data_IF_200330010864
#
_entry.id   IF_200330010864
#
_cell.length_a   1.000
_cell.length_b   1.000
_cell.length_c   1.000
_cell.angle_alpha   90.00
_cell.angle_beta   90.00
_cell.angle_gamma   90.00
#
_symmetry.space_group_name_H-M   'P 1'
#
loop_
_entity.id
_entity.type
_entity.pdbx_description
1 polymer ?
#
# COMPACT_ATOMS: atom_id res chain seq x y z
N UNK A 1 -15.76 25.11 13.38
CA UNK A 1 -15.51 23.50 13.79
C UNK A 1 -14.31 23.08 13.80
N UNK A 2 -13.66 22.33 14.64
CA UNK A 2 -12.25 21.33 14.76
C UNK A 2 -12.52 20.73 13.93
N UNK A 3 -11.32 20.88 12.89
CA UNK A 3 -11.35 19.87 11.98
C UNK A 3 -10.54 19.53 11.67
N UNK A 4 -9.93 18.59 12.83
CA UNK A 4 -9.57 17.05 13.76
C UNK A 4 -10.20 16.60 15.04
N UNK A 5 -10.90 15.44 14.48
CA UNK A 5 -10.80 15.06 15.79
C UNK A 5 -9.65 14.75 16.61
N UNK A 6 -10.21 15.09 17.91
CA UNK A 6 -9.25 15.11 19.20
C UNK A 6 -8.03 14.05 18.94
N UNK A 7 -7.02 13.68 19.46
CA UNK A 7 -5.59 12.82 19.63
C UNK A 7 -6.55 11.07 20.37
N UNK A 8 -7.68 11.48 20.46
CA UNK A 8 -8.70 9.84 20.69
C UNK A 8 -9.65 9.34 19.59
N UNK A 9 -9.69 10.02 18.37
CA UNK A 9 -10.30 9.66 17.59
C UNK A 9 -10.05 9.47 16.27
N UNK A 10 -8.35 9.52 16.55
CA UNK A 10 -7.55 9.33 14.97
C UNK A 10 -7.62 7.41 14.95
N UNK A 11 -8.08 6.83 14.19
CA UNK A 11 -7.55 5.46 14.18
C UNK A 11 -6.47 5.17 13.06
N UNK A 12 -5.83 6.30 12.26
CA UNK A 12 -4.91 6.30 11.80
C UNK A 12 -2.98 5.91 12.82
N UNK A 13 -2.34 5.04 12.25
CA UNK A 13 -1.08 4.73 13.07
C UNK A 13 -0.34 5.53 13.29
N UNK A 14 0.11 6.50 14.72
CA UNK A 14 1.30 7.39 14.27
C UNK A 14 2.01 7.26 13.42
N UNK A 15 2.83 8.26 12.95
CA UNK A 15 3.67 8.18 12.32
C UNK A 15 5.41 8.26 13.39
N UNK A 16 6.30 7.94 13.93
CA UNK A 16 6.79 7.16 14.90
C UNK A 16 8.77 7.37 14.44
N UNK A 17 9.20 8.54 14.77
CA UNK A 17 10.16 8.79 14.25
C UNK A 17 11.29 8.55 15.59
N UNK A 18 12.24 7.60 15.64
CA UNK A 18 13.12 7.26 16.92
C UNK A 18 13.66 8.57 17.60
N UNK A 19 14.23 9.74 16.98
CA UNK A 19 15.00 10.87 17.22
C UNK A 19 13.88 11.52 17.99
N UNK A 20 13.14 11.53 17.75
CA UNK A 20 11.87 12.53 18.74
C UNK A 20 11.94 12.78 19.80
N UNK A 21 12.34 14.04 20.95
CA UNK A 21 12.03 14.14 22.23
C UNK A 21 11.28 15.07 22.52
N UNK A 22 10.95 14.83 24.10
CA UNK A 22 10.17 15.62 24.38
C UNK A 22 10.34 17.00 24.95
N UNK A 23 10.02 18.03 24.79
CA UNK A 23 11.19 19.10 25.53
C UNK A 23 10.54 19.75 26.95
N UNK A 24 9.72 18.97 27.74
CA UNK A 24 9.01 19.10 28.79
C UNK A 24 10.01 18.17 29.96
N UNK A 25 10.21 16.73 30.04
CA UNK A 25 10.80 15.70 29.95
C UNK A 25 12.03 15.32 29.65
N UNK A 26 12.30 15.50 28.78
CA UNK A 26 13.57 15.09 27.78
C UNK A 26 13.96 13.48 27.52
N UNK A 27 12.77 13.20 27.82
CA UNK A 27 12.85 11.96 27.38
C UNK A 27 12.62 11.41 25.91
N UNK A 28 13.93 10.75 26.00
CA UNK A 28 13.87 10.04 24.08
C UNK A 28 12.88 8.72 23.83
N UNK A 29 12.26 9.26 23.15
CA UNK A 29 11.59 7.71 22.76
C UNK A 29 12.11 6.05 22.54
N UNK A 30 13.42 6.27 22.34
CA UNK A 30 14.26 5.14 22.52
C UNK A 30 14.01 4.36 23.97
N UNK A 31 14.38 5.23 25.23
CA UNK A 31 13.98 4.32 26.45
C UNK A 31 12.52 4.32 26.49
N UNK A 32 11.39 4.50 26.05
CA UNK A 32 9.91 4.53 26.07
C UNK A 32 9.40 4.00 25.14
N UNK A 33 9.54 3.06 24.34
CA UNK A 33 8.95 2.19 22.89
C UNK A 33 6.95 2.94 22.93
N UNK A 34 6.62 2.70 24.19
CA UNK A 34 4.86 2.98 24.31
C UNK A 34 4.68 4.52 24.17
N UNK A 35 5.29 5.34 24.30
CA UNK A 35 5.13 6.77 24.50
C UNK A 35 4.72 7.62 23.26
N UNK A 36 3.72 7.87 22.99
CA UNK A 36 2.76 8.69 22.07
C UNK A 36 2.90 10.14 22.45
N UNK A 37 3.80 10.78 21.08
CA UNK A 37 3.93 12.17 21.12
C UNK A 37 3.03 12.60 20.35
N UNK A 38 1.93 13.96 20.85
CA UNK A 38 0.88 14.74 20.85
C UNK A 38 1.68 15.87 20.09
N UNK A 39 0.94 16.57 19.25
CA UNK A 39 1.13 17.85 18.52
C UNK A 39 0.37 18.86 18.98
N UNK A 40 0.45 19.80 19.06
CA UNK A 40 -0.52 21.36 19.35
C UNK A 40 -0.87 21.49 18.26
N UNK A 41 -2.24 22.80 18.45
CA UNK A 41 -2.17 23.72 17.44
C UNK A 41 -1.02 24.85 17.17
N UNK A 42 -0.06 25.02 17.56
CA UNK A 42 1.57 26.35 17.79
C UNK A 42 2.19 24.87 17.08
N UNK A 43 1.87 23.29 16.94
CA UNK A 43 2.90 22.35 16.02
C UNK A 43 4.06 22.27 16.81
N UNK A 44 4.00 22.17 18.07
CA UNK A 44 5.29 21.69 19.04
C UNK A 44 4.99 20.51 19.57
N UNK A 45 5.91 19.05 19.47
CA UNK A 45 5.60 17.79 19.86
C UNK A 45 5.32 18.05 21.76
N UNK A 46 4.63 17.37 22.31
CA UNK A 46 4.85 16.75 23.53
C UNK A 46 4.29 15.62 23.72
N UNK A 47 4.97 14.85 24.95
CA UNK A 47 4.15 13.39 25.27
C UNK A 47 3.08 13.67 25.70
N UNK A 48 1.89 12.22 26.03
CA UNK A 48 0.84 11.80 26.18
C UNK A 48 1.09 12.63 27.92
N UNK A 49 2.19 11.98 28.64
CA UNK A 49 2.20 12.18 30.06
C UNK A 49 2.20 13.90 30.61
N UNK A 50 3.05 14.57 29.72
CA UNK A 50 3.10 16.09 29.76
C UNK A 50 2.28 17.06 29.51
N UNK A 51 1.66 16.03 28.05
CA UNK A 51 -0.07 17.07 28.12
C UNK A 51 -1.10 16.63 29.04
N UNK A 52 -0.94 15.24 29.40
CA UNK A 52 -1.99 14.76 30.76
C UNK A 52 -1.60 16.18 31.85
N UNK A 53 -0.33 16.11 32.49
CA UNK A 53 -0.03 16.62 33.74
C UNK A 53 -0.03 17.95 33.71
N UNK A 54 -0.09 18.66 32.35
CA UNK A 54 0.09 20.50 32.44
C UNK A 54 -1.49 21.16 31.77
N UNK A 55 -2.23 20.14 31.33
CA UNK A 55 -3.37 20.69 30.48
C UNK A 55 -4.37 19.83 31.27
N UNK A 56 -4.82 19.19 32.27
CA UNK A 56 -5.38 18.43 32.96
C UNK A 56 -5.80 19.43 34.21
N UNK A 57 -4.92 20.28 34.73
CA UNK A 57 -5.16 21.44 35.51
C UNK A 57 -6.43 22.92 35.00
N UNK A 58 -6.33 22.89 33.82
CA UNK A 58 -6.80 23.62 32.65
C UNK A 58 -6.50 24.03 31.41
N UNK A 59 -6.65 25.15 30.80
CA UNK A 59 -6.03 25.99 29.56
C UNK A 59 -4.68 26.25 30.19
N UNK A 60 -3.27 26.12 29.83
CA UNK A 60 -2.25 26.43 30.16
C UNK A 60 -1.51 26.85 28.44
N UNK A 61 0.07 28.09 29.09
CA UNK A 61 0.62 27.88 28.15
C UNK A 61 1.30 26.97 27.08
N UNK A 62 1.60 26.70 26.22
CA UNK A 62 2.85 25.85 25.68
C UNK A 62 4.03 26.84 26.09
N UNK A 63 5.06 25.39 26.56
CA UNK A 63 6.10 25.89 26.75
C UNK A 63 7.37 26.08 26.16
N UNK A 64 7.03 26.41 25.11
CA UNK A 64 7.65 26.78 23.57
C UNK A 64 7.56 27.75 23.22
N UNK A 65 6.46 28.25 22.64
CA UNK A 65 5.72 29.65 22.07
C UNK A 65 4.25 30.02 23.11
N UNK A 66 3.95 29.94 24.24
CA UNK A 66 3.13 30.37 25.07
C UNK A 66 1.95 30.56 24.97
N UNK A 67 1.77 30.35 23.94
CA UNK A 67 0.46 30.23 23.16
C UNK A 67 -1.04 29.71 24.18
N UNK A 68 -2.01 29.85 24.72
CA UNK A 68 -2.66 29.20 25.17
C UNK A 68 -3.63 28.12 24.66
N UNK A 69 -3.46 27.24 25.26
CA UNK A 69 -3.78 25.35 24.64
C UNK A 69 -4.76 24.99 25.46
N UNK A 70 -5.08 23.79 24.66
CA UNK A 70 -6.12 22.73 25.61
C UNK A 70 -6.12 21.44 25.23
N UNK A 71 -6.01 20.80 26.50
CA UNK A 71 -6.07 19.57 26.41
C UNK A 71 -6.51 18.58 24.89
N UNK A 72 -7.87 18.91 24.35
CA UNK A 72 -8.74 18.75 23.82
C UNK A 72 -8.09 19.00 22.42
N UNK A 73 -7.44 19.67 21.97
CA UNK A 73 -6.57 20.50 21.02
C UNK A 73 -5.24 19.89 20.51
N UNK A 74 -5.03 18.94 21.39
CA UNK A 74 -3.74 17.78 20.89
C UNK A 74 -4.72 16.82 19.95
N UNK A 75 -3.08 16.66 18.87
CA UNK A 75 -3.95 15.04 18.03
C UNK A 75 -2.10 14.57 17.69
N UNK A 76 -2.19 13.41 17.23
CA UNK A 76 -1.50 12.64 17.26
C UNK A 76 -1.07 12.74 15.70
N UNK A 77 0.87 12.56 15.44
CA UNK A 77 1.46 13.42 14.77
C UNK A 77 1.31 12.03 13.92
N UNK A 78 1.14 12.60 11.99
CA UNK A 78 0.70 11.11 11.05
C UNK A 78 1.76 11.51 9.93
N UNK A 79 2.32 12.50 9.64
CA UNK A 79 3.72 12.63 9.01
C UNK A 79 4.47 13.14 9.73
N UNK A 80 5.82 13.13 9.16
CA UNK A 80 7.16 13.33 9.89
C UNK A 80 7.19 14.69 9.83
N UNK A 81 6.90 15.62 8.82
CA UNK A 81 7.10 16.89 8.99
C UNK A 81 5.99 17.44 9.28
N UNK A 82 5.77 18.72 10.26
CA UNK A 82 4.87 19.35 10.66
C UNK A 82 4.28 20.33 9.79
N UNK A 83 5.32 20.90 9.06
CA UNK A 83 5.13 21.50 7.72
C UNK A 83 3.75 21.23 6.83
N UNK A 84 3.78 19.87 6.37
CA UNK A 84 3.27 19.30 5.57
C UNK A 84 1.89 18.81 6.43
N UNK A 85 2.03 18.51 7.66
CA UNK A 85 1.24 18.54 8.32
C UNK A 85 -0.07 19.80 8.46
N UNK A 86 0.47 21.16 9.22
CA UNK A 86 0.10 21.92 8.37
C UNK A 86 -0.57 22.96 7.18
N UNK A 87 0.14 22.29 6.04
CA UNK A 87 -0.39 22.48 4.88
C UNK A 87 -2.10 21.68 4.90
N UNK A 88 -1.95 20.18 4.97
CA UNK A 88 -2.93 19.27 4.73
C UNK A 88 -4.21 19.78 5.51
N UNK A 89 -3.63 20.56 6.91
CA UNK A 89 -4.76 20.91 7.88
C UNK A 89 -5.69 22.36 7.13
N UNK A 90 -4.74 23.16 6.71
CA UNK A 90 -5.12 24.15 5.97
C UNK A 90 -5.70 23.75 4.42
N UNK A 91 -5.46 22.63 3.80
CA UNK A 91 -6.49 22.40 2.68
C UNK A 91 -7.43 21.64 3.22
N UNK A 92 -7.85 20.47 3.61
CA UNK A 92 -9.20 20.54 4.44
C UNK A 92 -9.77 21.35 5.03
N UNK A 93 -9.49 22.50 5.37
CA UNK A 93 -10.16 23.20 6.03
C UNK A 93 -11.16 24.27 4.92
N UNK A 94 -10.05 24.43 3.73
CA UNK A 94 -10.73 25.05 2.30
C UNK A 94 -11.18 24.51 1.55
N UNK A 95 -10.99 23.04 1.54
CA UNK A 95 -12.11 22.03 0.63
C UNK A 95 -13.17 22.12 1.58
N UNK A 96 -13.53 21.69 2.69
CA UNK A 96 -15.03 22.12 2.98
C UNK A 96 -15.65 23.14 2.80
N UNK A 97 -14.89 24.12 2.89
CA UNK A 97 -15.62 25.97 2.84
C UNK A 97 -15.68 25.89 0.81
N UNK A 98 -14.79 26.02 0.43
CA UNK A 98 -14.41 25.83 -1.33
C UNK A 98 -14.89 24.34 -2.34
N UNK A 99 -16.10 24.01 -1.68
CA UNK A 99 -16.51 22.22 -2.53
C UNK A 99 -17.16 22.67 -4.05
N UNK A 100 -16.89 23.51 -4.41
CA UNK A 100 -17.50 23.91 -5.73
C UNK A 100 -16.92 22.44 -6.83
N UNK A 101 -18.17 21.84 -7.47
CA UNK A 101 -16.99 20.67 -8.43
C UNK A 101 -16.92 21.43 -10.39
N UNK A 102 -15.77 20.94 -10.56
CA UNK A 102 -15.94 21.15 -12.47
C UNK A 102 -17.58 21.07 -12.67
N UNK A 103 -18.47 20.59 -12.42
CA UNK A 103 -19.67 20.53 -13.12
C UNK A 103 -20.57 22.13 -12.47
N UNK A 104 -20.49 22.55 -11.29
CA UNK A 104 -20.93 23.46 -11.60
C UNK A 104 -20.51 25.32 -12.24
N UNK A 105 -19.39 24.94 -13.29
CA UNK A 105 -18.98 25.74 -14.17
C UNK A 105 -19.29 25.53 -16.34
N UNK A 106 -19.66 26.51 -16.31
CA UNK A 106 -19.23 26.65 -17.48
C UNK A 106 -18.17 26.49 -18.39
N UNK A 107 -17.44 26.69 -18.18
CA UNK A 107 -16.12 26.78 -18.98
C UNK A 107 -15.00 26.13 -18.30
N UNK A 108 -14.07 25.58 -18.55
CA UNK A 108 -12.51 24.97 -18.07
C UNK A 108 -11.89 26.05 -17.03
N UNK A 109 -11.65 27.27 -17.77
CA UNK A 109 -11.24 28.25 -17.86
C UNK A 109 -11.61 29.09 -16.04
N UNK A 110 -12.82 28.91 -16.16
CA UNK A 110 -13.37 29.63 -14.54
C UNK A 110 -13.24 28.84 -13.44
N UNK A 111 -13.16 27.11 -14.09
CA UNK A 111 -12.52 26.36 -12.69
C UNK A 111 -11.01 26.49 -12.05
N UNK A 112 -10.26 26.57 -13.04
CA UNK A 112 -9.33 26.64 -12.80
C UNK A 112 -8.66 27.80 -12.04
N UNK A 113 -9.33 29.37 -12.53
CA UNK A 113 -9.00 30.46 -12.31
C UNK A 113 -9.98 29.90 -10.51
N UNK A 114 -10.80 29.47 -10.59
CA UNK A 114 -11.21 29.61 -9.06
C UNK A 114 -10.20 28.23 -7.82
N UNK A 115 -9.82 27.96 -8.49
CA UNK A 115 -8.35 26.72 -8.11
C UNK A 115 -7.37 27.28 -7.61
N UNK A 116 -7.09 28.48 -8.89
CA UNK A 116 -5.70 29.35 -8.41
C UNK A 116 -6.33 30.19 -7.24
N UNK A 117 -7.41 30.61 -7.24
CA UNK A 117 -7.96 31.87 -6.46
C UNK A 117 -7.45 31.08 -4.69
N UNK A 118 -8.56 29.77 -4.86
CA UNK A 118 -7.92 28.65 -3.84
C UNK A 118 -7.23 28.42 -2.81
N UNK A 119 -5.57 28.38 -4.05
CA UNK A 119 -4.36 28.06 -3.40
C UNK A 119 -3.71 29.20 -3.11
N UNK A 120 -4.22 30.24 -3.81
CA UNK A 120 -3.71 32.05 -3.01
C UNK A 120 -3.88 32.30 -1.51
N UNK A 121 -5.38 31.50 -1.61
CA UNK A 121 -6.16 32.16 -0.09
C UNK A 121 -4.85 30.63 0.72
N UNK A 122 -4.68 29.62 0.36
CA UNK A 122 -4.19 28.18 1.45
C UNK A 122 -2.75 28.66 1.17
N UNK A 123 -2.10 29.74 0.28
CA UNK A 123 -0.65 29.95 0.28
C UNK A 123 -0.31 31.00 1.16
N UNK A 124 -1.13 32.10 0.92
CA UNK A 124 -1.19 33.04 2.60
C UNK A 124 -1.30 32.57 3.97
N UNK A 125 -2.55 31.31 4.00
CA UNK A 125 -2.66 31.42 5.17
C UNK A 125 -1.46 30.25 5.81
N UNK A 126 -0.61 29.89 5.16
CA UNK A 126 0.28 28.89 5.04
C UNK A 126 1.95 29.25 5.65
N UNK A 127 1.94 30.81 4.70
CA UNK A 127 3.40 31.44 5.19
C UNK A 127 3.22 32.35 6.23
N UNK A 128 1.74 32.71 6.54
CA UNK A 128 1.09 33.68 7.84
C UNK A 128 1.42 35.46 7.06
N UNK A 129 0.91 35.11 5.93
CA UNK A 129 1.43 36.23 4.71
C UNK A 129 -0.31 36.82 4.95
N UNK A 130 -0.66 37.88 5.28
CA UNK A 130 -1.87 39.17 5.57
C UNK A 130 -2.93 37.80 6.04
N UNK A 131 -2.84 37.37 7.09
CA UNK A 131 -3.95 35.98 7.21
C UNK A 131 -5.02 36.85 7.82
N UNK A 132 -4.97 37.94 8.33
CA UNK A 132 -7.09 38.61 8.43
C UNK A 132 -7.20 38.83 6.90
N UNK A 133 -6.58 39.58 5.80
CA UNK A 133 -7.68 39.60 4.37
C UNK A 133 -7.77 37.96 4.34
N UNK A 134 -6.98 36.85 4.17
CA UNK A 134 -7.18 35.82 4.10
C UNK A 134 -8.56 35.19 4.49
N UNK A 135 -8.71 34.95 5.92
CA UNK A 135 -9.79 35.34 6.66
C UNK A 135 -11.00 36.07 6.11
N UNK A 136 -10.94 36.98 6.30
CA UNK A 136 -12.14 38.15 5.53
C UNK A 136 -12.63 37.06 4.45
N UNK A 137 -11.82 37.32 3.41
CA UNK A 137 -12.47 36.09 2.08
C UNK A 137 -12.89 35.19 2.07
N UNK A 138 -12.69 34.19 3.14
CA UNK A 138 -13.14 32.86 3.47
C UNK A 138 -14.47 33.52 4.13
N UNK A 139 -14.90 34.02 5.01
CA UNK A 139 -15.98 34.54 5.68
C UNK A 139 -17.15 35.01 4.39
N UNK A 140 -16.44 35.58 3.92
CA UNK A 140 -17.61 36.48 3.12
C UNK A 140 -17.41 35.27 2.41
N UNK A 141 -16.65 34.23 1.63
CA UNK A 141 -17.30 33.40 0.52
C UNK A 141 -18.61 32.92 1.11
N UNK A 142 -17.92 32.24 2.74
CA UNK A 142 -18.75 31.33 3.56
C UNK A 142 -20.00 31.56 3.41
N UNK A 143 -20.33 33.07 3.79
CA UNK A 143 -21.98 33.99 3.94
C UNK A 143 -22.22 33.94 2.75
N UNK A 144 -21.37 34.34 1.35
CA UNK A 144 -22.32 34.32 0.66
C UNK A 144 -22.73 32.70 -0.64
N UNK A 145 -22.14 31.69 -0.16
CA UNK A 145 -22.59 30.18 -0.48
C UNK A 145 -22.76 28.96 0.39
N UNK A 146 -23.07 29.55 1.43
CA UNK A 146 -23.39 28.60 2.66
C UNK A 146 -24.94 27.74 2.01
N UNK A 147 -25.63 27.74 1.30
CA UNK A 147 -26.55 26.88 1.16
C UNK A 147 -26.02 25.92 0.08
N UNK A 148 -25.02 26.81 -0.72
CA UNK A 148 -24.37 25.71 -2.01
C UNK A 148 -23.19 24.79 -1.67
N UNK A 149 -22.60 25.24 -0.43
CA UNK A 149 -21.78 24.54 0.41
C UNK A 149 -22.46 23.15 0.82
N UNK A 150 -23.86 23.39 1.62
CA UNK A 150 -24.22 22.74 2.24
C UNK A 150 -25.12 21.62 1.44
N UNK A 151 -25.09 21.89 0.32
CA UNK A 151 -25.91 21.16 -0.73
C UNK A 151 -24.73 20.39 -1.44
N UNK A 152 -23.95 20.51 -1.40
CA UNK A 152 -22.44 19.76 -1.71
C UNK A 152 -21.89 18.94 -1.21
N UNK A 153 -22.02 19.75 0.08
CA UNK A 153 -21.51 18.46 1.36
C UNK A 153 -22.29 17.52 2.00
N UNK A 154 -23.73 17.64 1.44
CA UNK A 154 -24.86 16.53 1.43
C UNK A 154 -24.86 15.58 0.32
N UNK A 155 -24.06 16.21 -0.96
CA UNK A 155 -23.93 15.16 -2.08
C UNK A 155 -23.08 14.41 -1.40
N UNK A 156 -21.44 14.80 -1.23
CA UNK A 156 -20.27 14.45 -0.77
C UNK A 156 -20.83 12.74 -0.20
N UNK A 157 -21.37 13.05 1.26
CA UNK A 157 -21.82 12.34 2.63
C UNK A 157 -22.74 11.22 1.74
N UNK A 158 -23.83 11.18 0.88
CA UNK A 158 -24.62 10.09 0.00
C UNK A 158 -23.64 9.32 -0.62
N UNK A 159 -22.51 10.36 -2.07
CA UNK A 159 -22.35 9.12 -2.56
C UNK A 159 -20.79 8.61 -1.43
N UNK A 160 -20.47 9.00 -0.32
CA UNK A 160 -19.51 8.21 0.36
C UNK A 160 -19.95 7.06 1.28
N UNK A 161 -21.41 7.31 1.42
CA UNK A 161 -22.52 6.04 1.96
C UNK A 161 -22.42 4.91 1.17
N UNK A 162 -22.94 5.45 -0.67
CA UNK A 162 -22.75 4.95 -1.69
C UNK A 162 -21.73 3.64 -1.57
N UNK A 163 -20.66 4.37 -2.15
CA UNK A 163 -19.45 3.62 -2.14
C UNK A 163 -19.20 2.60 -0.83
N UNK A 164 -19.65 3.19 0.55
CA UNK A 164 -19.21 1.97 1.25
C UNK A 164 -20.61 0.70 1.80
N UNK A 165 -21.76 0.92 1.14
CA UNK A 165 -22.77 0.07 0.82
C UNK A 165 -22.24 -0.83 -0.43
N UNK A 166 -21.35 -0.35 -0.87
CA UNK A 166 -21.19 -1.49 -2.65
C UNK A 166 -19.79 -2.23 -2.04
N UNK A 167 -18.99 -1.35 -1.70
CA UNK A 167 -17.67 -2.25 -1.19
C UNK A 167 -17.99 -3.29 0.01
N UNK A 168 -19.20 -3.17 0.71
CA UNK A 168 -19.80 -4.49 1.57
C UNK A 168 -20.44 -5.70 1.14
N UNK A 169 -21.57 -5.03 0.09
CA UNK A 169 -21.90 -5.64 -0.73
C UNK A 169 -21.09 -6.82 -1.42
N UNK A 170 -20.13 -6.03 -2.21
CA UNK A 170 -18.89 -6.99 -2.89
C UNK A 170 -18.41 -8.06 -1.52
N UNK A 171 -18.05 -7.49 -1.06
CA UNK A 171 -17.34 -8.33 0.25
C UNK A 171 -17.87 -9.50 0.79
N UNK A 172 -19.26 -9.25 1.03
CA UNK A 172 -20.34 -10.41 0.90
C UNK A 172 -20.49 -11.17 -0.12
N UNK A 173 -20.55 -10.68 -1.48
CA UNK A 173 -20.60 -11.80 -2.40
C UNK A 173 -19.44 -12.80 -2.72
N UNK A 174 -18.09 -11.76 -2.35
CA UNK A 174 -17.08 -13.01 -2.06
C UNK A 174 -16.68 -13.78 -0.82
N UNK A 175 -17.58 -13.56 0.06
CA UNK A 175 -17.52 -14.58 1.27
C UNK A 175 -18.63 -15.79 0.96
N UNK A 176 -19.58 -14.93 0.35
CA UNK A 176 -20.80 -16.06 -0.26
C UNK A 176 -20.05 -17.36 -1.07
N UNK A 177 -19.56 -16.97 -2.26
CA UNK A 177 -18.94 -17.79 -3.30
C UNK A 177 -17.66 -18.11 -2.55
N UNK A 178 -17.10 -17.83 -1.47
CA UNK A 178 -15.87 -19.03 -0.88
C UNK A 178 -16.49 -20.21 0.29
N UNK A 179 -18.08 -19.23 0.75
CA UNK A 179 -18.59 -20.43 1.48
C UNK A 179 -18.76 -21.49 0.20
N UNK A 180 -19.77 -21.31 -0.62
CA UNK A 180 -20.43 -22.51 -1.86
C UNK A 180 -19.18 -23.02 -2.06
N UNK A 181 -18.25 -22.23 -2.67
CA UNK A 181 -16.73 -23.36 -2.90
C UNK A 181 -16.46 -24.03 -2.09
N UNK A 182 -16.38 -24.18 -1.25
CA UNK A 182 -16.17 -24.76 0.15
C UNK A 182 -16.97 -25.98 0.51
N UNK A 183 -18.11 -25.80 0.64
CA UNK A 183 -19.50 -26.30 0.55
C UNK A 183 -18.96 -27.69 -0.82
N UNK A 184 -18.39 -26.97 -1.69
CA UNK A 184 -18.90 -28.39 -3.23
C UNK A 184 -17.91 -29.13 -2.69
N UNK A 185 -16.41 -28.39 -2.25
CA UNK A 185 -15.22 -29.23 -1.87
C UNK A 185 -15.53 -30.45 -0.74
N UNK A 186 -16.57 -29.90 0.64
CA UNK A 186 -17.01 -30.98 1.16
C UNK A 186 -17.82 -32.03 1.01
N UNK A 187 -18.64 -31.55 0.01
CA UNK A 187 -19.51 -32.72 -0.78
C UNK A 187 -18.91 -33.53 -1.59
N UNK A 188 -18.10 -32.83 -2.56
CA UNK A 188 -16.90 -33.86 -3.30
C UNK A 188 -16.01 -35.20 -2.27
N UNK A 189 -15.33 -34.53 -1.29
CA UNK A 189 -14.81 -35.89 -0.32
C UNK A 189 -15.46 -36.64 0.16
N UNK A 190 -16.94 -36.52 0.66
CA UNK A 190 -17.88 -37.02 1.01
C UNK A 190 -18.42 -38.32 0.13
N UNK A 191 -18.73 -38.03 -0.96
CA UNK A 191 -19.06 -38.68 -2.41
C UNK A 191 -17.65 -38.99 -2.44
N UNK A 192 -16.87 -39.35 -2.37
CA UNK A 192 -15.30 -39.50 -2.75
C UNK A 192 -15.15 -40.71 -1.83
N UNK A 193 -15.25 -40.38 -0.44
CA UNK A 193 -15.47 -41.44 1.17
C UNK A 193 -16.34 -42.58 0.53
N UNK A 194 -17.49 -42.39 0.43
CA UNK A 194 -18.40 -43.36 0.09
C UNK A 194 -18.69 -44.20 -0.94
N UNK A 195 -17.66 -43.44 -2.22
CA UNK A 195 -16.67 -44.74 -3.14
C UNK A 195 -15.96 -45.60 -2.84
N UNK A 196 -15.59 -45.19 -1.84
CA UNK A 196 -14.09 -45.43 -1.11
C UNK A 196 -14.62 -47.14 -0.48
N UNK A 197 -15.49 -46.58 0.64
CA UNK A 197 -16.25 -47.41 1.63
C UNK A 197 -17.30 -48.35 0.47
N UNK A 198 -17.96 -48.36 -0.56
CA UNK A 198 -18.81 -49.05 -1.40
C UNK A 198 -17.38 -49.80 -2.29
N UNK A 199 -16.26 -49.69 -2.47
CA UNK A 199 -15.74 -50.53 -3.01
C UNK A 199 -15.34 -51.16 -1.88
N UNK A 200 -14.78 -51.13 -0.80
CA UNK A 200 -14.38 -52.09 0.46
C UNK A 200 -15.34 -53.05 0.53
N UNK A 201 -16.50 -52.70 0.53
CA UNK A 201 -17.80 -53.39 1.81
C UNK A 201 -17.87 -54.70 0.39
N UNK A 202 -17.88 -54.23 -1.16
CA UNK A 202 -18.03 -55.31 -2.06
C UNK A 202 -16.47 -56.08 -2.21
N UNK A 203 -15.79 -55.49 -1.79
CA UNK A 203 -14.36 -56.49 -2.33
C UNK A 203 -14.30 -57.49 -0.46
N UNK A 204 -15.44 -57.35 0.17
CA UNK A 204 -15.39 -58.22 1.91
C UNK A 204 -16.63 -59.03 1.74
N UNK A 205 -17.68 -58.59 0.42
CA UNK A 205 -19.09 -59.17 0.64
C UNK A 205 -18.79 -60.32 -0.84
N UNK A 206 -18.75 -59.66 -2.16
CA UNK A 206 -18.67 -60.33 -3.26
C UNK A 206 -17.69 -61.64 -3.85
N UNK A 207 -18.16 -62.56 -4.34
CA UNK A 207 -16.68 -63.61 -4.44
C UNK A 207 -16.22 -63.52 -6.43
N UNK A 208 -16.82 -62.36 -6.42
CA UNK A 208 -16.11 -62.38 -7.75
C UNK A 208 -14.53 -62.04 -7.95
N UNK A 209 -14.02 -62.29 -8.77
CA UNK A 209 -12.38 -61.57 -8.94
C UNK A 209 -12.30 -60.23 -8.77
N UNK A 210 -11.29 -59.75 -8.16
CA UNK A 210 -10.50 -58.45 -7.36
C UNK A 210 -10.43 -57.29 -8.22
N UNK A 211 -9.90 -58.00 -9.46
CA UNK A 211 -9.76 -57.03 -10.66
C UNK A 211 -11.17 -56.41 -11.32
N UNK A 212 -12.00 -57.28 -11.59
CA UNK A 212 -12.68 -56.73 -12.49
C UNK A 212 -14.32 -55.23 -11.73
N UNK A 213 -14.62 -55.94 -10.03
CA UNK A 213 -14.58 -55.44 -8.82
C UNK A 213 -14.09 -53.76 -8.96
N UNK A 214 -12.75 -53.57 -9.23
CA UNK A 214 -12.09 -52.26 -9.05
C UNK A 214 -12.20 -51.59 -10.28
N UNK A 215 -12.08 -52.32 -11.34
CA UNK A 215 -12.41 -51.78 -12.83
C UNK A 215 -13.50 -51.13 -12.86
N UNK A 216 -14.67 -51.61 -12.22
CA UNK A 216 -16.17 -51.55 -12.57
C UNK A 216 -16.34 -49.75 -11.54
N UNK A 217 -15.58 -49.96 -10.17
CA UNK A 217 -15.64 -48.66 -9.11
C UNK A 217 -14.86 -47.75 -9.62
N UNK A 218 -13.67 -47.95 -10.18
CA UNK A 218 -12.93 -46.96 -10.72
C UNK A 218 -13.63 -46.44 -11.88
N UNK A 219 -14.43 -46.80 -12.45
CA UNK A 219 -14.97 -46.27 -14.24
C UNK A 219 -16.30 -44.83 -13.15
N UNK A 220 -16.53 -45.53 -12.11
CA UNK A 220 -17.88 -44.75 -11.50
C UNK A 220 -17.13 -43.42 -10.81
N UNK A 221 -15.79 -43.73 -10.29
CA UNK A 221 -15.30 -42.66 -9.41
C UNK A 221 -14.42 -41.61 -10.72
N UNK A 222 -14.11 -42.17 -11.97
CA UNK A 222 -13.74 -41.25 -12.88
C UNK A 222 -14.96 -40.26 -13.35
N UNK A 223 -16.31 -40.94 -13.36
CA UNK A 223 -17.20 -40.17 -13.77
C UNK A 223 -17.46 -39.43 -13.11
N UNK A 224 -17.79 -39.64 -11.82
CA UNK A 224 -18.17 -38.30 -10.59
C UNK A 224 -16.75 -37.17 -10.96
N UNK A 225 -15.61 -37.60 -10.88
CA UNK A 225 -14.54 -36.59 -11.35
C UNK A 225 -14.65 -35.84 -12.39
N UNK A 226 -15.26 -36.32 -13.58
CA UNK A 226 -15.21 -35.77 -14.69
C UNK A 226 -16.44 -35.00 -14.62
N UNK A 227 -17.42 -34.82 -14.23
CA UNK A 227 -18.97 -33.83 -14.33
C UNK A 227 -18.67 -33.12 -13.05
N UNK A 228 -17.74 -32.93 -12.18
CA UNK A 228 -17.60 -32.11 -11.18
C UNK A 228 -16.35 -31.16 -11.94
N UNK A 229 -15.30 -31.49 -12.28
CA UNK A 229 -14.66 -30.89 -13.17
C UNK A 229 -15.34 -30.06 -14.72
N UNK A 230 -16.30 -30.37 -15.38
CA UNK A 230 -16.92 -30.08 -16.44
C UNK A 230 -18.04 -28.52 -15.77
N UNK A 231 -18.39 -28.41 -14.38
CA UNK A 231 -19.16 -27.92 -13.55
C UNK A 231 -18.36 -27.29 -13.35
N UNK A 232 -16.87 -26.69 -12.69
CA UNK A 232 -15.98 -25.53 -12.33
C UNK A 232 -15.66 -25.12 -13.97
N UNK A 233 -16.22 -25.97 -14.74
CA UNK A 233 -15.56 -25.11 -16.18
C UNK A 233 -16.37 -23.91 -16.69
N UNK A 234 -17.72 -24.28 -16.02
CA UNK A 234 -18.85 -23.00 -16.69
C UNK A 234 -18.51 -21.51 -15.62
N UNK A 235 -18.09 -21.83 -14.71
CA UNK A 235 -17.65 -20.21 -13.73
C UNK A 235 -16.48 -19.43 -13.75
N UNK A 236 -15.57 -20.31 -14.68
CA UNK A 236 -14.35 -20.05 -15.06
C UNK A 236 -14.48 -18.77 -16.55
N UNK A 237 -14.39 -17.40 -15.98
CA UNK A 237 -13.93 -16.85 -17.25
C UNK A 237 -12.49 -16.95 -17.74
N UNK A 238 -12.02 -17.12 -18.78
CA UNK A 238 -10.93 -17.50 -19.16
C UNK A 238 -9.97 -16.93 -19.37
N UNK A 239 -9.16 -17.15 -18.19
CA UNK A 239 -7.88 -16.67 -17.79
C UNK A 239 -6.79 -16.77 -18.86
N UNK A 240 -7.05 -18.14 -19.01
CA UNK A 240 -5.97 -18.42 -20.13
C UNK A 240 -6.35 -18.19 -21.65
N UNK A 241 -6.41 -17.72 -21.83
CA UNK A 241 -7.20 -17.17 -23.31
C UNK A 241 -7.04 -15.70 -23.23
N UNK A 242 -6.73 -14.77 -22.13
CA UNK A 242 -6.20 -13.35 -21.84
C UNK A 242 -4.28 -13.90 -21.76
N UNK A 243 -3.59 -14.52 -21.17
CA UNK A 243 -2.77 -14.78 -20.75
C UNK A 243 -2.05 -15.62 -21.96
N UNK A 244 -2.62 -16.10 -23.16
CA UNK A 244 -1.76 -16.30 -24.11
C UNK A 244 -1.83 -15.06 -24.86
N UNK A 245 -1.64 -14.11 -25.23
CA UNK A 245 -1.80 -13.05 -26.15
C UNK A 245 -0.74 -11.81 -25.26
N UNK A 246 -0.08 -12.18 -24.33
CA UNK A 246 0.81 -11.58 -23.97
C UNK A 246 2.14 -11.98 -24.04
N UNK A 247 2.42 -12.34 -24.82
CA UNK A 247 4.23 -12.62 -25.41
C UNK A 247 4.82 -11.83 -26.59
N UNK A 248 5.58 -10.90 -25.64
CA UNK A 248 6.15 -9.92 -26.89
C UNK A 248 6.46 -8.51 -26.06
N UNK A 249 6.98 -7.94 -25.09
CA UNK A 249 7.49 -6.88 -24.80
C UNK A 249 8.67 -7.01 -23.51
N UNK A 250 10.06 -6.78 -23.99
CA UNK A 250 11.15 -6.43 -22.70
C UNK A 250 10.65 -5.99 -21.86
N UNK A 251 10.18 -5.59 -20.79
CA UNK A 251 10.08 -4.89 -20.02
C UNK A 251 10.87 -4.92 -18.36
N UNK A 252 11.69 -4.74 -17.93
CA UNK A 252 12.65 -4.71 -16.94
C UNK A 252 11.74 -4.87 -15.75
N UNK A 253 11.44 -5.93 -15.24
CA UNK A 253 10.24 -6.73 -13.82
C UNK A 253 11.42 -5.73 -12.55
N UNK A 254 11.02 -4.69 -12.60
CA UNK A 254 11.32 -3.99 -10.94
C UNK A 254 10.18 -4.92 -10.06
N UNK A 255 10.45 -6.09 -8.95
CA UNK A 255 10.19 -6.54 -7.81
C UNK A 255 8.56 -6.08 -7.48
N UNK A 256 7.09 -6.71 -8.61
CA UNK A 256 6.19 -7.31 -8.36
C UNK A 256 5.26 -8.14 -7.23
N UNK A 257 6.74 -8.88 -7.14
CA UNK A 257 6.43 -10.05 -6.48
C UNK A 257 6.17 -9.94 -5.04
N UNK A 258 5.95 -8.80 -4.35
CA UNK A 258 5.72 -7.70 -2.85
C UNK A 258 4.40 -7.68 -2.72
N UNK A 259 3.94 -7.33 -3.53
CA UNK A 259 2.62 -6.78 -3.51
C UNK A 259 1.17 -7.33 -3.50
N UNK A 260 1.22 -8.62 -3.23
CA UNK A 260 0.06 -9.13 -3.14
C UNK A 260 -0.33 -9.02 -1.52
N UNK A 261 -1.63 -8.51 -1.24
CA UNK A 261 -1.80 -8.76 0.02
C UNK A 261 -2.42 -9.62 0.90
N UNK A 262 -1.32 -9.61 1.79
CA UNK A 262 -1.69 -10.90 2.61
C UNK A 262 -2.81 -11.26 3.39
N UNK A 263 -3.38 -12.44 2.91
CA UNK A 263 -4.47 -12.74 3.06
C UNK A 263 -4.41 -13.98 4.82
N UNK A 264 -4.68 -13.19 5.51
CA UNK A 264 -4.55 -14.12 7.33
C UNK A 264 -5.46 -15.10 7.59
N UNK A 265 -6.30 -15.00 6.48
CA UNK A 265 -7.29 -16.43 6.18
C UNK A 265 -6.43 -17.33 5.51
N UNK A 266 -5.43 -16.72 4.63
CA UNK A 266 -4.64 -18.13 4.03
C UNK A 266 -3.89 -18.39 5.15
N UNK A 267 -4.16 -19.64 6.43
CA UNK A 267 -3.36 -20.37 7.03
C UNK A 267 -1.40 -20.57 6.58
N UNK A 268 -1.05 -19.53 7.22
CA UNK A 268 0.44 -20.23 6.77
C UNK A 268 0.70 -21.91 7.44
N UNK A 269 -0.01 -22.07 8.33
CA UNK A 269 -0.08 -23.25 8.88
C UNK A 269 -0.81 -24.67 8.01
N UNK A 270 -1.20 -24.34 6.56
CA UNK A 270 -1.36 -25.35 6.15
C UNK A 270 -0.37 -26.45 5.90
N UNK A 271 -0.66 -27.59 6.71
CA UNK A 271 0.43 -28.70 6.55
C UNK A 271 1.28 -28.89 5.18
N UNK A 272 2.11 -28.21 4.79
CA UNK A 272 3.22 -28.02 3.90
C UNK A 272 3.31 -29.60 4.01
N UNK A 273 3.19 -30.42 2.62
CA UNK A 273 3.44 -31.67 2.03
C UNK A 273 4.72 -31.69 2.24
N UNK A 274 5.34 -31.82 2.89
CA UNK A 274 7.24 -32.19 3.18
C UNK A 274 6.90 -33.74 3.21
N UNK A 275 7.95 -33.61 1.67
CA UNK A 275 8.47 -35.58 1.27
C UNK A 275 9.79 -34.96 1.28
N UNK A 276 10.71 -35.79 1.94
CA UNK A 276 12.00 -36.00 1.89
C UNK A 276 12.14 -36.49 0.72
N UNK A 277 12.91 -35.55 0.20
CA UNK A 277 13.83 -36.04 -1.65
C UNK A 277 14.98 -36.08 -1.25
N UNK A 278 15.75 -37.35 -1.78
CA UNK A 278 16.86 -38.01 -1.78
C UNK A 278 18.12 -37.09 -2.11
N UNK A 279 17.86 -36.13 -2.78
CA UNK A 279 18.48 -35.18 -3.63
C UNK A 279 17.26 -33.80 -3.59
N UNK A 280 17.89 -32.74 -3.00
CA UNK A 280 17.48 -31.48 -3.57
C UNK A 280 18.10 -30.72 -4.73
N UNK A 281 16.98 -30.43 -5.42
CA UNK A 281 17.19 -30.19 -7.01
C UNK A 281 16.84 -28.53 -6.79
N UNK A 282 17.27 -27.59 -6.85
CA UNK A 282 16.81 -26.36 -6.77
C UNK A 282 16.61 -26.44 -8.22
N UNK A 283 15.24 -25.81 -8.72
CA UNK A 283 15.28 -25.85 -10.28
C UNK A 283 15.23 -24.53 -10.86
N UNK A 284 15.35 -23.55 -10.02
CA UNK A 284 14.92 -21.89 -10.44
C UNK A 284 16.53 -21.67 -9.73
N UNK A 285 17.62 -21.88 -9.97
CA UNK A 285 18.88 -20.90 -9.61
C UNK A 285 20.12 -21.78 -10.54
N UNK A 286 19.60 -22.00 -11.80
CA UNK A 286 20.91 -21.84 -12.78
C UNK A 286 22.45 -20.97 -12.56
N UNK A 287 22.41 -20.10 -12.46
CA UNK A 287 23.46 -19.29 -11.74
C UNK A 287 24.57 -20.04 -11.25
N UNK A 288 23.78 -21.31 -10.33
CA UNK A 288 25.22 -21.88 -9.63
C UNK A 288 25.94 -22.78 -10.01
N UNK A 289 25.16 -23.40 -11.82
CA UNK A 289 25.64 -24.51 -11.82
C UNK A 289 26.89 -24.03 -13.59
N UNK A 290 26.70 -22.85 -13.30
CA UNK A 290 27.63 -21.99 -14.56
C UNK A 290 28.06 -21.04 -13.62
N UNK A 291 29.21 -21.50 -13.31
CA UNK A 291 30.62 -20.92 -12.52
C UNK A 291 30.87 -19.50 -13.04
N UNK A 292 30.49 -18.92 -14.51
CA UNK A 292 30.42 -17.73 -14.66
C UNK A 292 29.64 -16.57 -14.50
N UNK A 293 30.03 -15.74 -13.56
CA UNK A 293 29.44 -14.22 -13.28
C UNK A 293 29.68 -13.40 -14.28
N UNK A 294 29.03 -13.17 -15.56
CA UNK A 294 29.42 -12.06 -16.24
C UNK A 294 28.30 -10.79 -15.94
N UNK A 295 28.77 -9.81 -15.15
CA UNK A 295 28.95 -8.50 -14.96
C UNK A 295 28.41 -7.95 -16.52
N UNK A 296 27.47 -7.51 -17.36
CA UNK A 296 27.46 -6.49 -18.06
C UNK A 296 28.08 -7.20 -19.55
N UNK A 297 28.02 -8.68 -19.68
CA UNK A 297 29.06 -9.34 -20.75
C UNK A 297 30.48 -9.39 -21.02
N UNK A 298 30.78 -8.82 -19.87
CA UNK A 298 32.24 -9.25 -19.67
C UNK A 298 33.04 -10.14 -18.36
N UNK A 299 33.85 -10.97 -19.14
CA UNK A 299 34.39 -11.80 -17.75
C UNK A 299 35.53 -10.71 -17.29
N UNK A 300 35.45 -11.24 -15.86
CA UNK A 300 36.67 -10.43 -15.20
C UNK A 300 37.76 -10.27 -15.79
N UNK A 301 38.28 -11.19 -16.51
CA UNK A 301 39.69 -11.01 -17.40
C UNK A 301 40.11 -10.10 -18.14
N UNK A 302 38.80 -9.73 -19.13
CA UNK A 302 38.53 -9.27 -20.31
C UNK A 302 38.84 -7.66 -19.23
N UNK A 303 37.85 -7.42 -17.88
CA UNK A 303 37.88 -6.01 -17.70
C UNK A 303 38.65 -5.64 -17.31
N UNK A 304 40.00 -6.72 -16.52
CA UNK A 304 41.20 -6.07 -16.10
C UNK A 304 42.20 -6.01 -17.13
N UNK A 305 42.44 -6.68 -18.53
CA UNK A 305 42.81 -6.45 -19.36
C UNK A 305 42.79 -4.88 -20.02
N UNK A 306 41.18 -4.35 -19.96
CA UNK A 306 40.81 -3.09 -20.58
C UNK A 306 41.73 -1.77 -20.09
N UNK A 307 41.67 -2.30 -17.95
CA UNK A 307 42.07 -1.74 -16.69
C UNK A 307 43.30 -0.93 -17.08
N UNK A 308 44.26 -2.31 -17.68
CA UNK A 308 45.39 -2.27 -17.70
C UNK A 308 45.72 -1.22 -19.24
N UNK A 309 45.10 -1.74 -20.20
CA UNK A 309 45.32 -1.20 -21.30
C UNK A 309 45.41 0.35 -21.25
N UNK A 310 44.37 0.96 -20.66
CA UNK A 310 43.73 2.28 -20.43
C UNK A 310 44.11 3.00 -19.52
N UNK A 311 45.24 2.33 -18.59
CA UNK A 311 45.86 2.73 -17.63
C UNK A 311 47.20 3.52 -18.40
N UNK A 312 47.82 2.70 -19.46
CA UNK A 312 49.22 2.82 -20.39
C UNK A 312 49.08 3.02 -21.43
N UNK A 313 48.31 3.49 -21.86
CA UNK A 313 47.96 4.44 -23.40
C UNK A 313 47.68 6.02 -23.45
N UNK A 314 48.86 6.59 -22.50
CA UNK A 314 48.82 7.97 -22.45
C UNK A 314 50.01 8.41 -21.82
N UNK A 315 50.82 7.63 -21.21
CA UNK A 315 52.05 8.21 -20.39
C UNK A 315 53.43 8.32 -21.10
N UNK A 316 53.32 7.99 -22.07
CA UNK A 316 54.45 8.22 -22.91
C UNK A 316 53.88 9.03 -24.21
N UNK A 317 54.11 10.38 -24.03
CA UNK A 317 54.11 11.82 -24.73
C UNK A 317 55.81 11.87 -24.83
N UNK A 318 56.39 11.48 -26.47
CA UNK A 318 58.06 11.58 -26.21
C UNK A 318 57.89 13.18 -25.94
N UNK A 319 58.81 13.79 -25.29
CA UNK A 319 59.60 14.93 -25.71
C UNK A 319 59.70 15.64 -26.98
N UNK A 320 59.08 16.67 -27.77
CA UNK A 320 59.32 17.53 -28.64
C UNK A 320 61.02 17.91 -29.24
N UNK A 321 61.32 17.17 -30.20
CA UNK A 321 62.57 17.62 -30.36
C UNK A 321 62.86 19.00 -30.95
N UNK A 322 63.67 20.20 -30.30
CA UNK A 322 63.89 21.40 -30.46
C UNK A 322 64.68 21.22 -31.92
N UNK A 323 63.93 22.39 -32.73
CA UNK A 323 64.30 22.66 -34.35
C UNK A 323 65.45 23.43 -34.16
N UNK A 324 66.47 23.11 -34.98
CA UNK A 324 68.12 23.95 -34.95
C UNK A 324 67.38 24.57 -36.30
N UNK A 325 67.52 26.00 -35.88
CA UNK A 325 68.66 27.45 -36.30
C UNK A 325 68.08 27.64 -38.04
N UNK A 326 67.53 28.76 -38.00
CA UNK A 326 68.31 29.52 -39.33
C UNK A 326 67.11 30.58 -38.90
N UNK A 327 67.71 32.30 -38.81
CA UNK A 327 68.97 33.06 -39.18
C UNK A 327 68.54 32.96 -40.70
N UNK A 328 67.87 34.00 -41.07
CA UNK A 328 68.01 35.43 -41.98
C UNK A 328 66.93 36.27 -42.24
#
# INVERSE_FOLDING_TARGET
MSVLASALKQEIPAFQADDDTCPQCKSERYLNRPMKLLVGPCYHKMCEQCVSQRFDAGPAPCPVCERILRKAEFYQQIFEDLTVENEVRIRKRMAMTFNKRQEDFKHLKDYNNYLEMVEDITLKLLYDDDTDEAEYMIERYRRENSSIIERNQSKLLRDETIQRLAFDQEQQRKLQQREEHLRLLADEEREKANIKNSLIAALATSNMDAKDIVKAKMVQLKKSSLSARNSMRSTRFNVDDLLANLDGGDGEDEDEADNVPFDPAESPYEPVKIALLDRYDDPKNNAFRQGGLTAAGVTREMHQRYLIEGALAGLFVSPLEEDAVSAE
#
